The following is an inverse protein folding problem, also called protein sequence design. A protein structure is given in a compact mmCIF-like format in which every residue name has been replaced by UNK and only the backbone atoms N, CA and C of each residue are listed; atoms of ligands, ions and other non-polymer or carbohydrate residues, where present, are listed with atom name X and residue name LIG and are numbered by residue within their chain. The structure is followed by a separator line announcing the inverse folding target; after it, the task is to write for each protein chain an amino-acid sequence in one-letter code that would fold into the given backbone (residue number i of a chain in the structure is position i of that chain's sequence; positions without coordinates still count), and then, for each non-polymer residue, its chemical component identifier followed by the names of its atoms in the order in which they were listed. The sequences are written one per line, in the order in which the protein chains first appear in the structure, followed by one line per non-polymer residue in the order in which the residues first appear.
data_IF_077477565736
#
_entry.id   IF_077477565736
#
_cell.length_a   1.000
_cell.length_b   1.000
_cell.length_c   1.000
_cell.angle_alpha   90.00
_cell.angle_beta   90.00
_cell.angle_gamma   90.00
#
_symmetry.space_group_name_H-M   'P 1'
#
loop_
_entity.id
_entity.type
_entity.pdbx_description
1 polymer ?
#
# COMPACT_ATOMS: atom_id res chain seq x y z
N UNK A 1 17.07 54.81 27.14
CA UNK A 1 15.90 54.52 27.20
C UNK A 1 15.27 53.73 26.81
N UNK A 2 15.19 53.31 25.32
CA UNK A 2 14.87 52.25 24.87
C UNK A 2 15.50 50.90 25.42
N UNK A 3 16.83 50.90 26.03
CA UNK A 3 16.83 49.33 26.66
C UNK A 3 15.91 49.05 27.67
N UNK A 4 15.62 49.95 28.50
CA UNK A 4 14.95 50.06 29.46
C UNK A 4 13.40 49.37 29.68
N UNK A 5 13.23 50.05 28.38
CA UNK A 5 11.53 49.59 28.19
C UNK A 5 11.50 48.01 27.53
N UNK A 6 12.22 47.78 26.81
CA UNK A 6 12.67 46.11 26.29
C UNK A 6 12.66 45.09 27.27
N UNK A 7 13.80 45.24 28.61
CA UNK A 7 14.27 44.94 29.80
C UNK A 7 12.86 44.42 30.61
N UNK A 8 12.19 45.80 30.71
CA UNK A 8 10.44 45.81 31.74
C UNK A 8 9.90 44.93 30.77
N UNK A 9 9.93 45.10 29.25
CA UNK A 9 8.64 44.23 28.52
C UNK A 9 9.11 42.48 28.73
N UNK A 10 10.42 42.45 29.00
CA UNK A 10 10.69 41.34 28.76
C UNK A 10 10.58 40.29 30.18
N UNK A 11 10.45 41.06 31.64
CA UNK A 11 10.25 41.00 32.64
C UNK A 11 8.54 40.50 32.77
N UNK A 12 7.73 41.11 32.26
CA UNK A 12 6.41 40.87 32.63
C UNK A 12 5.94 39.90 32.08
N UNK A 13 6.50 38.98 31.06
CA UNK A 13 6.07 37.38 30.30
C UNK A 13 5.94 36.81 30.88
N UNK A 14 6.76 36.52 32.44
CA UNK A 14 6.99 35.46 33.63
C UNK A 14 5.76 34.42 33.98
N UNK A 15 4.65 35.34 34.39
CA UNK A 15 3.50 35.27 34.97
C UNK A 15 2.00 34.45 34.72
N UNK A 16 2.54 33.60 33.47
CA UNK A 16 1.02 32.60 32.94
C UNK A 16 1.50 31.26 33.78
N UNK A 17 0.79 31.23 34.93
CA UNK A 17 0.39 30.07 35.65
C UNK A 17 -0.76 29.90 35.26
N UNK A 18 -0.84 28.61 34.86
CA UNK A 18 -2.30 28.24 34.22
C UNK A 18 -3.00 27.29 35.32
N UNK A 19 -3.22 28.26 35.76
CA UNK A 19 -4.55 27.03 36.93
C UNK A 19 -5.93 27.04 36.50
N UNK A 20 -5.91 26.32 36.72
CA UNK A 20 -7.88 25.97 35.97
C UNK A 20 -9.14 26.18 37.60
N UNK A 21 -9.84 27.47 37.69
CA UNK A 21 -10.43 27.46 38.45
C UNK A 21 -12.26 27.18 38.43
N UNK A 22 -12.48 26.41 38.92
CA UNK A 22 -14.15 25.88 39.27
C UNK A 22 -14.74 26.51 40.11
N UNK A 23 -16.17 27.38 39.29
CA UNK A 23 -16.81 27.98 40.10
C UNK A 23 -18.13 28.03 39.83
N UNK A 24 -19.50 27.70 40.75
CA UNK A 24 -20.40 27.67 40.52
C UNK A 24 -21.30 29.00 40.25
N UNK A 25 -22.10 29.30 39.35
CA UNK A 25 -22.69 30.59 38.38
C UNK A 25 -23.47 30.43 38.11
N UNK A 26 -24.96 30.86 39.27
CA UNK A 26 -26.73 31.01 38.43
C UNK A 26 -26.93 29.09 38.89
N UNK A 27 -26.14 28.22 39.58
CA UNK A 27 -26.48 26.77 39.37
C UNK A 27 -25.87 25.89 38.78
N UNK A 28 -24.97 27.04 37.43
CA UNK A 28 -23.94 25.92 36.81
C UNK A 28 -22.69 26.01 37.38
N UNK A 29 -21.66 24.89 36.86
CA UNK A 29 -20.63 24.52 37.10
C UNK A 29 -19.91 25.13 35.74
N UNK A 30 -18.72 25.90 36.29
CA UNK A 30 -18.01 26.70 35.26
C UNK A 30 -16.88 26.85 35.50
N UNK A 31 -15.65 26.34 34.29
CA UNK A 31 -14.30 25.84 34.51
C UNK A 31 -13.73 27.66 33.96
N UNK A 32 -12.26 28.12 34.25
CA UNK A 32 -11.50 29.09 34.26
C UNK A 32 -10.15 28.98 34.68
N UNK A 33 -9.72 29.65 33.34
CA UNK A 33 -8.52 29.82 33.32
C UNK A 33 -7.88 31.03 34.17
N UNK A 34 -8.76 31.44 34.40
CA UNK A 34 -8.76 33.33 35.87
C UNK A 34 -9.84 32.75 36.85
N UNK A 35 -9.35 33.24 37.66
CA UNK A 35 -10.53 33.12 39.28
C UNK A 35 -11.71 34.05 38.44
N UNK A 36 -12.98 32.81 38.81
CA UNK A 36 -14.42 33.40 38.05
C UNK A 36 -14.88 33.77 39.12
N UNK A 37 -14.83 33.73 40.20
CA UNK A 37 -15.80 34.33 41.65
C UNK A 37 -14.81 34.58 42.72
N UNK A 38 -15.45 34.69 43.77
CA UNK A 38 -14.26 34.79 44.88
C UNK A 38 -14.35 33.90 45.98
N UNK A 39 -15.41 33.05 45.48
CA UNK A 39 -15.36 31.40 46.18
C UNK A 39 -14.58 30.32 45.39
N UNK A 40 -14.04 30.80 43.98
CA UNK A 40 -13.24 29.93 42.94
C UNK A 40 -12.35 28.72 43.59
N UNK A 41 -12.62 27.62 43.40
CA UNK A 41 -11.64 27.02 43.81
C UNK A 41 -10.77 25.90 42.58
N UNK A 42 -9.48 26.17 42.74
CA UNK A 42 -8.58 25.87 42.36
C UNK A 42 -8.73 24.06 41.71
N UNK A 43 -8.75 23.82 40.76
CA UNK A 43 -8.80 22.24 40.43
C UNK A 43 -7.53 21.44 39.85
N UNK A 44 -7.27 20.43 40.27
CA UNK A 44 -6.04 19.73 39.28
C UNK A 44 -6.96 18.78 38.70
N UNK A 45 -7.01 18.99 37.09
CA UNK A 45 -8.12 17.66 36.42
C UNK A 45 -7.02 16.17 36.97
N UNK A 46 -7.53 15.50 37.26
CA UNK A 46 -7.21 13.56 37.79
C UNK A 46 -7.34 13.46 35.87
N UNK A 47 -6.22 13.42 35.67
CA UNK A 47 -5.11 12.89 34.23
C UNK A 47 -5.47 11.45 34.45
N UNK A 48 -6.22 10.39 34.13
CA UNK A 48 -5.99 9.08 34.01
C UNK A 48 -4.26 8.85 33.05
N UNK A 49 -3.40 8.36 34.04
CA UNK A 49 -2.33 7.98 33.27
C UNK A 49 -2.50 6.23 33.53
N UNK A 50 -2.45 5.70 32.34
CA UNK A 50 -2.38 4.55 32.19
C UNK A 50 -1.44 3.60 32.81
N UNK A 51 -1.46 2.71 33.95
CA UNK A 51 -0.46 2.11 34.47
C UNK A 51 0.70 1.91 33.58
N UNK A 52 2.28 1.70 34.02
CA UNK A 52 3.28 1.30 33.18
C UNK A 52 2.82 -0.64 33.03
N UNK A 53 2.20 -1.25 33.16
CA UNK A 53 1.84 -2.53 32.72
C UNK A 53 0.37 -2.56 31.76
N UNK A 54 -0.49 -1.14 32.07
CA UNK A 54 -1.19 -1.16 30.62
C UNK A 54 -0.47 -0.60 29.47
N UNK A 55 0.23 0.12 29.79
CA UNK A 55 1.07 0.79 28.52
C UNK A 55 2.04 -0.22 27.93
N UNK A 56 2.58 -1.71 28.36
CA UNK A 56 3.60 -2.33 28.09
C UNK A 56 2.51 -3.21 27.20
N UNK A 57 1.40 -3.60 27.89
CA UNK A 57 0.38 -4.48 27.37
C UNK A 57 -0.29 -3.94 26.10
N UNK A 58 -0.43 -2.52 26.10
CA UNK A 58 -0.89 -1.74 24.86
C UNK A 58 0.11 -2.10 23.52
N UNK A 59 1.30 -1.99 24.13
CA UNK A 59 3.00 -2.23 22.77
C UNK A 59 2.54 -3.01 22.67
N UNK A 60 2.64 -4.63 23.48
CA UNK A 60 2.97 -5.40 23.05
C UNK A 60 1.71 -6.43 22.09
N UNK A 61 0.32 -5.66 22.35
CA UNK A 61 -0.66 -6.00 21.59
C UNK A 61 -0.80 -5.04 20.36
N UNK A 62 -0.20 -4.07 20.23
CA UNK A 62 -0.03 -3.45 18.79
C UNK A 62 1.10 -3.79 18.11
N UNK A 63 2.41 -4.15 18.43
CA UNK A 63 3.64 -5.28 18.52
C UNK A 63 2.89 -6.54 17.78
N UNK A 64 2.18 -7.30 17.76
CA UNK A 64 1.61 -8.20 17.50
C UNK A 64 0.81 -8.23 16.43
N UNK A 65 -0.18 -7.35 16.46
CA UNK A 65 -0.98 -6.41 15.23
C UNK A 65 -0.27 -5.85 14.20
N UNK A 66 0.86 -5.68 14.17
CA UNK A 66 1.55 -4.76 13.10
C UNK A 66 2.41 -6.37 12.61
N UNK A 67 2.57 -7.15 12.83
CA UNK A 67 3.47 -8.62 12.78
C UNK A 67 2.27 -9.34 11.72
N UNK A 68 1.35 -9.17 12.68
CA UNK A 68 0.12 -10.06 11.70
C UNK A 68 -0.43 -9.45 10.66
N UNK A 69 -0.37 -8.23 10.56
CA UNK A 69 -1.01 -7.35 9.27
C UNK A 69 0.23 -7.42 8.25
N UNK A 70 1.60 -7.63 8.85
CA UNK A 70 2.52 -8.03 7.88
C UNK A 70 2.50 -8.87 7.38
N UNK A 71 2.23 -10.47 7.82
CA UNK A 71 2.43 -11.48 7.56
C UNK A 71 0.88 -11.53 6.43
N UNK A 72 -0.19 -10.89 6.83
CA UNK A 72 -1.43 -11.07 5.89
C UNK A 72 -1.09 -10.46 4.56
N UNK A 73 -0.67 -9.33 4.86
CA UNK A 73 -0.21 -8.75 3.62
C UNK A 73 0.84 -9.14 2.47
N UNK A 74 1.77 -9.84 2.78
CA UNK A 74 2.50 -11.10 2.54
C UNK A 74 1.90 -11.96 1.48
N UNK A 75 1.15 -12.98 2.69
CA UNK A 75 0.37 -13.82 2.34
C UNK A 75 -0.63 -13.63 0.70
N UNK A 76 -1.33 -12.46 0.90
CA UNK A 76 -2.34 -11.80 -0.22
C UNK A 76 -1.50 -11.37 -1.26
N UNK A 77 -0.52 -11.01 -1.25
CA UNK A 77 0.57 -10.78 -2.28
C UNK A 77 1.22 -12.33 -2.46
N UNK A 78 1.68 -12.81 -2.15
CA UNK A 78 1.78 -14.52 -2.75
C UNK A 78 0.82 -14.87 -3.68
N UNK A 79 -0.60 -14.69 -3.25
CA UNK A 79 -1.99 -15.19 -3.80
C UNK A 79 -1.61 -14.74 -4.86
N UNK A 80 -1.85 -13.20 -4.94
CA UNK A 80 -1.59 -12.05 -6.18
C UNK A 80 -1.05 -12.62 -7.62
N UNK A 81 0.88 -12.49 -7.06
CA UNK A 81 1.37 -13.34 -7.78
C UNK A 81 1.51 -14.73 -8.29
N UNK A 82 0.38 -15.82 -7.73
CA UNK A 82 -0.02 -17.01 -7.93
C UNK A 82 -0.94 -17.25 -8.96
N UNK A 83 -1.84 -16.09 -8.74
CA UNK A 83 -3.01 -16.12 -9.99
C UNK A 83 -2.42 -15.64 -11.30
N UNK A 84 -1.44 -14.29 -10.97
CA UNK A 84 -0.91 -13.50 -12.60
C UNK A 84 0.16 -14.69 -13.15
N UNK A 85 0.65 -15.87 -12.28
CA UNK A 85 1.62 -17.08 -13.26
C UNK A 85 0.54 -17.79 -13.30
N UNK A 86 -0.26 -18.16 -13.38
CA UNK A 86 -1.56 -19.33 -13.82
C UNK A 86 -2.38 -18.42 -15.17
N UNK A 87 -2.81 -17.18 -14.93
CA UNK A 87 -3.12 -15.96 -16.20
C UNK A 87 -2.23 -16.52 -17.52
N UNK A 88 -1.08 -15.76 -16.89
CA UNK A 88 0.09 -15.81 -17.97
C UNK A 88 -0.17 -17.70 -18.04
N UNK A 89 0.04 -18.45 -17.93
CA UNK A 89 0.24 -19.91 -18.37
C UNK A 89 -0.96 -20.00 -19.48
N UNK A 90 -2.07 -19.65 -18.90
CA UNK A 90 -3.13 -20.08 -19.68
C UNK A 90 -3.06 -19.34 -21.18
N UNK A 91 -2.71 -17.92 -20.84
CA UNK A 91 -2.73 -16.92 -22.09
C UNK A 91 -1.42 -17.52 -23.30
N UNK A 92 -0.23 -18.23 -22.62
CA UNK A 92 0.94 -18.76 -23.34
C UNK A 92 0.04 -20.15 -24.07
N UNK A 93 -0.71 -20.48 -23.27
CA UNK A 93 -1.25 -21.89 -24.23
C UNK A 93 -2.63 -21.71 -24.84
N UNK A 94 -3.11 -20.17 -24.71
CA UNK A 94 -3.71 -19.97 -26.06
C UNK A 94 -3.23 -19.35 -26.83
N UNK A 95 -2.45 -18.40 -27.17
CA UNK A 95 -1.21 -18.26 -28.05
C UNK A 95 -0.59 -19.50 -28.77
N UNK A 96 -0.22 -20.38 -28.22
CA UNK A 96 0.04 -21.73 -29.13
C UNK A 96 -1.09 -21.83 -29.75
N UNK A 97 -2.20 -22.29 -29.04
CA UNK A 97 -3.16 -22.71 -29.76
C UNK A 97 -3.58 -22.10 -31.34
N UNK A 98 -3.88 -20.69 -30.88
CA UNK A 98 -3.83 -20.14 -32.24
C UNK A 98 -2.81 -20.12 -33.24
N UNK A 99 -1.99 -19.74 -32.87
CA UNK A 99 -0.51 -20.06 -33.79
C UNK A 99 -0.84 -21.47 -34.99
N UNK A 100 -0.90 -21.96 -33.73
CA UNK A 100 -1.16 -23.60 -34.77
C UNK A 100 -2.62 -23.48 -35.08
N UNK A 101 -3.22 -22.94 -35.13
CA UNK A 101 -4.87 -22.94 -35.89
C UNK A 101 -4.08 -22.01 -37.26
N UNK A 102 -3.71 -20.82 -37.35
CA UNK A 102 -3.33 -20.37 -38.19
C UNK A 102 -2.35 -20.84 -38.87
N UNK A 103 -1.33 -21.10 -38.71
CA UNK A 103 -0.44 -22.12 -39.69
C UNK A 103 -1.16 -23.47 -40.09
N UNK A 104 -2.01 -24.48 -39.53
CA UNK A 104 -3.01 -25.31 -40.01
C UNK A 104 -3.26 -24.79 -41.50
N UNK A 105 -4.41 -23.18 -41.03
CA UNK A 105 -4.90 -23.06 -41.83
C UNK A 105 -4.37 -22.59 -43.31
N UNK A 106 -3.29 -21.74 -43.22
CA UNK A 106 -2.14 -21.38 -43.75
C UNK A 106 -1.56 -22.06 -44.97
N UNK A 107 -1.26 -23.34 -44.07
CA UNK A 107 -0.42 -24.92 -44.71
C UNK A 107 -1.49 -25.17 -45.73
N UNK A 108 -2.84 -25.22 -45.59
CA UNK A 108 -3.86 -25.88 -46.02
C UNK A 108 -3.98 -24.57 -47.29
N UNK A 109 -4.02 -23.74 -47.13
CA UNK A 109 -4.03 -22.51 -48.53
C UNK A 109 -2.94 -22.64 -49.43
N UNK A 110 -1.62 -22.93 -48.60
CA UNK A 110 -0.50 -22.95 -49.45
C UNK A 110 -0.46 -24.10 -50.68
N UNK A 111 -1.46 -25.22 -49.62
CA UNK A 111 -1.35 -26.50 -50.61
C UNK A 111 -1.98 -26.47 -52.12
N UNK A 112 -3.11 -25.35 -51.49
CA UNK A 112 -4.03 -25.62 -53.19
C UNK A 112 -3.90 -23.86 -53.86
N UNK A 113 -2.82 -23.39 -53.20
CA UNK A 113 -2.83 -22.15 -53.85
C UNK A 113 -1.84 -22.42 -55.50
N UNK A 114 -1.87 -21.58 -56.46
CA UNK A 114 -1.20 -21.32 -57.43
C UNK A 114 0.07 -20.79 -57.36
N UNK A 115 1.24 -21.04 -58.53
CA UNK A 115 2.51 -20.88 -58.14
C UNK A 115 3.00 -19.25 -57.65
N UNK A 116 2.49 -18.66 -57.95
CA UNK A 116 2.45 -16.99 -58.04
C UNK A 116 2.00 -16.57 -56.31
N UNK A 117 0.89 -17.04 -55.90
CA UNK A 117 -0.12 -17.13 -54.54
C UNK A 117 0.96 -17.76 -53.40
N UNK A 118 1.37 -18.95 -54.02
CA UNK A 118 2.38 -19.89 -53.17
C UNK A 118 3.36 -18.62 -52.11
N UNK A 119 4.10 -17.79 -53.12
CA UNK A 119 5.06 -16.95 -52.37
C UNK A 119 4.30 -16.06 -51.16
N UNK A 120 3.77 -15.65 -51.30
CA UNK A 120 2.76 -14.39 -50.55
C UNK A 120 2.31 -15.09 -49.37
N UNK A 121 1.75 -16.40 -49.62
CA UNK A 121 1.68 -17.46 -48.19
C UNK A 121 2.16 -17.89 -47.52
N UNK A 122 3.59 -18.09 -48.23
CA UNK A 122 4.71 -18.74 -47.53
C UNK A 122 5.05 -17.17 -46.63
N UNK A 123 5.38 -16.08 -47.36
CA UNK A 123 5.25 -14.74 -46.52
C UNK A 123 4.75 -14.64 -45.30
N UNK A 124 3.25 -14.97 -45.42
CA UNK A 124 2.34 -14.61 -44.59
C UNK A 124 2.61 -15.89 -43.12
N UNK A 125 2.97 -17.28 -43.86
CA UNK A 125 3.55 -17.80 -42.51
C UNK A 125 4.89 -17.85 -41.88
N UNK A 126 5.77 -17.04 -42.54
CA UNK A 126 6.69 -16.44 -42.23
C UNK A 126 6.60 -15.76 -40.83
N UNK A 127 5.42 -14.46 -41.24
CA UNK A 127 5.06 -13.39 -40.94
C UNK A 127 4.15 -13.96 -39.11
N UNK A 128 3.38 -14.76 -39.20
CA UNK A 128 2.62 -15.26 -38.49
C UNK A 128 3.30 -15.60 -37.38
N UNK A 129 4.19 -17.17 -37.79
CA UNK A 129 5.33 -17.25 -37.05
C UNK A 129 6.24 -16.55 -35.97
N UNK A 130 6.54 -15.28 -36.60
CA UNK A 130 7.67 -14.62 -35.79
C UNK A 130 6.56 -13.76 -35.14
N UNK A 131 5.23 -13.09 -35.18
CA UNK A 131 4.26 -12.65 -34.18
C UNK A 131 3.89 -13.13 -33.32
N UNK A 132 3.65 -14.19 -33.30
CA UNK A 132 3.51 -15.24 -32.06
C UNK A 132 4.27 -15.89 -31.39
N UNK A 133 5.51 -15.72 -32.32
CA UNK A 133 6.75 -16.38 -31.17
C UNK A 133 6.94 -15.13 -30.12
N UNK A 134 7.07 -13.88 -31.28
CA UNK A 134 7.34 -12.54 -29.93
C UNK A 134 6.53 -12.15 -29.19
N UNK A 135 5.01 -12.31 -29.25
CA UNK A 135 4.00 -12.29 -28.17
C UNK A 135 3.98 -13.46 -27.06
N UNK A 136 4.52 -15.13 -27.39
CA UNK A 136 5.06 -16.01 -26.34
C UNK A 136 5.95 -15.62 -25.66
N UNK A 137 7.14 -15.22 -26.60
CA UNK A 137 7.98 -14.98 -25.35
C UNK A 137 7.96 -13.69 -23.96
N UNK A 138 7.67 -12.77 -24.95
CA UNK A 138 6.94 -11.71 -24.18
C UNK A 138 5.69 -12.01 -22.81
N UNK A 139 4.99 -13.05 -22.99
CA UNK A 139 4.46 -13.48 -21.86
C UNK A 139 4.82 -14.12 -20.79
N UNK A 140 5.65 -15.15 -21.64
CA UNK A 140 7.10 -16.41 -20.62
C UNK A 140 7.78 -15.32 -20.09
N UNK A 141 8.54 -13.87 -20.67
CA UNK A 141 9.14 -13.26 -19.61
C UNK A 141 8.68 -12.19 -18.50
N UNK A 142 7.71 -11.92 -18.58
CA UNK A 142 6.12 -11.59 -17.85
C UNK A 142 5.96 -12.50 -16.64
N UNK A 143 5.69 -14.09 -17.21
CA UNK A 143 5.73 -15.33 -16.27
C UNK A 143 6.47 -15.22 -15.49
N UNK A 144 8.06 -15.24 -16.02
CA UNK A 144 9.53 -15.49 -15.38
C UNK A 144 9.66 -14.53 -13.83
N UNK A 145 8.89 -12.54 -14.59
CA UNK A 145 9.46 -11.93 -13.24
C UNK A 145 8.51 -12.21 -12.46
N UNK A 146 7.32 -12.57 -12.98
CA UNK A 146 5.99 -12.96 -11.65
C UNK A 146 6.55 -14.35 -10.82
N UNK A 147 7.74 -15.38 -11.21
CA UNK A 147 7.61 -16.25 -10.54
C UNK A 147 9.11 -16.05 -9.53
N UNK A 148 9.86 -15.39 -10.24
CA UNK A 148 10.94 -14.44 -9.45
C UNK A 148 10.65 -13.54 -7.99
N UNK A 149 9.35 -13.15 -8.33
CA UNK A 149 9.24 -11.90 -7.40
C UNK A 149 8.36 -12.75 -6.34
N UNK A 150 7.53 -13.87 -6.90
CA UNK A 150 6.90 -14.42 -5.92
C UNK A 150 8.23 -15.45 -4.92
N UNK A 151 9.21 -15.87 -5.41
CA UNK A 151 10.54 -16.70 -5.18
C UNK A 151 10.92 -16.03 -3.95
N UNK A 152 11.26 -14.71 -4.49
CA UNK A 152 11.88 -13.40 -3.77
C UNK A 152 11.23 -13.19 -2.47
N UNK A 153 9.87 -13.15 -2.18
CA UNK A 153 8.44 -12.77 -1.19
C UNK A 153 8.60 -14.00 -0.49
N UNK A 154 8.52 -15.56 -1.15
CA UNK A 154 8.88 -16.21 -0.34
C UNK A 154 10.04 -16.33 0.61
N UNK A 155 11.06 -16.03 0.01
CA UNK A 155 12.48 -16.11 0.71
C UNK A 155 12.56 -15.32 1.91
N UNK A 156 11.71 -13.75 1.82
CA UNK A 156 12.30 -12.94 2.43
C UNK A 156 11.55 -13.32 4.32
N UNK A 157 12.50 -13.27 4.82
CA UNK A 157 12.20 -13.86 6.76
C UNK A 157 10.97 -12.43 6.86
N UNK A 158 10.19 -12.43 7.82
CA UNK A 158 9.79 -11.24 8.20
C UNK A 158 10.57 -9.73 8.73
#
# INVERSE_FOLDING_TARGET
MRIFIMLIAMLLAVAAHAEIYKCVTDGKTIFSQQPCAADAVVVTPEVFRSSPEDQALQVQNQTAMIAASKRMDRDYRLLLLGRRIADSDETIISLMRERDRVDAELRAAYAQALSKEKKAISAQITSSKREFSTSIEIEKDRRAQFKSEYSRLLRSKE
#
